data_IF_971147062345
#
_entry.id   IF_971147062345
#
_cell.length_a   1.000
_cell.length_b   1.000
_cell.length_c   1.000
_cell.angle_alpha   90.00
_cell.angle_beta   90.00
_cell.angle_gamma   90.00
#
_symmetry.space_group_name_H-M   'P 1'
#
loop_
_entity.id
_entity.type
_entity.pdbx_description
1 polymer ?
#
# COMPACT_ATOMS: atom_id res chain seq x y z
N UNK A 1 -24.67 5.35 -8.97
CA UNK A 1 -23.18 5.65 -9.25
C UNK A 1 -22.27 5.14 -10.60
N UNK A 2 -21.83 6.63 -11.62
CA UNK A 2 -21.66 6.07 -12.85
C UNK A 2 -20.29 5.35 -12.14
N UNK A 3 -20.02 4.20 -12.95
CA UNK A 3 -19.09 3.33 -13.04
C UNK A 3 -18.08 2.96 -14.21
N UNK A 4 -16.82 3.60 -13.63
CA UNK A 4 -15.73 3.06 -14.97
C UNK A 4 -15.60 1.62 -15.27
N UNK A 5 -15.96 0.99 -15.87
CA UNK A 5 -15.76 -0.37 -16.70
C UNK A 5 -14.84 -0.51 -18.22
N UNK A 6 -13.96 0.15 -17.59
CA UNK A 6 -12.83 -0.32 -18.39
C UNK A 6 -12.14 -1.48 -18.53
N UNK A 7 -12.25 -1.96 -17.30
CA UNK A 7 -11.29 -3.71 -17.04
C UNK A 7 -12.37 -4.83 -17.05
N UNK A 8 -14.01 -4.46 -17.40
CA UNK A 8 -14.66 -5.07 -17.07
C UNK A 8 -15.24 -5.29 -15.45
N UNK A 9 -14.19 -4.56 -14.59
CA UNK A 9 -14.79 -4.22 -13.22
C UNK A 9 -15.44 -3.15 -12.89
N UNK A 10 -16.94 -2.78 -12.29
CA UNK A 10 -17.46 -2.09 -11.82
C UNK A 10 -17.11 -1.39 -10.46
N UNK A 11 -16.45 0.07 -10.68
CA UNK A 11 -15.68 0.70 -9.87
C UNK A 11 -16.79 2.12 -9.30
N UNK A 12 -17.07 2.91 -8.37
CA UNK A 12 -18.02 4.09 -8.17
C UNK A 12 -17.01 5.07 -8.83
N UNK A 13 -17.39 5.89 -9.49
CA UNK A 13 -16.47 7.46 -9.29
C UNK A 13 -16.95 8.17 -8.57
N UNK A 14 -17.97 8.52 -8.02
CA UNK A 14 -18.47 9.41 -6.92
C UNK A 14 -19.41 8.61 -6.01
N UNK A 15 -19.13 8.98 -4.74
CA UNK A 15 -20.90 8.59 -4.41
C UNK A 15 -21.31 10.18 -3.53
N UNK A 16 -22.94 9.76 -3.95
CA UNK A 16 -24.23 10.62 -4.24
C UNK A 16 -24.36 10.94 -2.78
N UNK A 17 -24.79 12.08 -2.34
CA UNK A 17 -25.20 12.19 -0.77
C UNK A 17 -26.80 11.61 -1.02
N UNK A 18 -28.15 11.27 0.15
CA UNK A 18 -29.14 11.65 0.38
C UNK A 18 -29.61 12.48 -0.73
N UNK A 19 -30.51 12.44 -1.48
CA UNK A 19 -31.56 13.03 -2.27
C UNK A 19 -30.94 13.38 -3.34
N UNK A 20 -29.32 13.12 -3.55
CA UNK A 20 -29.04 13.65 -5.04
C UNK A 20 -28.78 11.94 -5.54
N UNK A 21 -29.47 12.35 -7.00
CA UNK A 21 -29.09 11.71 -8.44
C UNK A 21 -27.79 11.04 -8.40
N UNK A 22 -27.74 10.09 -8.32
CA UNK A 22 -26.51 9.26 -8.57
C UNK A 22 -25.87 9.13 -9.74
N UNK A 23 -25.94 10.00 -10.90
CA UNK A 23 -25.96 9.99 -12.15
C UNK A 23 -24.81 11.08 -12.78
N UNK A 24 -23.84 10.57 -13.55
CA UNK A 24 -22.90 11.39 -13.75
C UNK A 24 -23.40 12.45 -15.11
N UNK A 25 -23.19 13.96 -14.94
CA UNK A 25 -23.75 15.09 -15.48
C UNK A 25 -22.24 15.46 -16.32
N UNK A 26 -22.04 15.24 -17.76
CA UNK A 26 -21.14 15.90 -18.19
C UNK A 26 -21.40 17.47 -18.64
N UNK A 27 -20.62 17.84 -18.09
CA UNK A 27 -20.08 19.44 -18.21
C UNK A 27 -18.95 20.26 -18.50
N UNK A 28 -18.78 21.32 -19.65
CA UNK A 28 -17.47 21.82 -19.84
C UNK A 28 -17.34 22.74 -18.06
N UNK A 29 -18.24 23.07 -17.36
CA UNK A 29 -18.53 23.68 -16.53
C UNK A 29 -17.45 22.58 -15.05
N UNK A 30 -18.26 23.26 -13.90
CA UNK A 30 -18.23 22.44 -12.29
C UNK A 30 -19.02 20.79 -12.88
N UNK A 31 -18.76 20.01 -12.77
CA UNK A 31 -19.29 18.84 -12.68
C UNK A 31 -20.08 18.56 -11.47
N UNK A 32 -21.51 18.14 -11.28
CA UNK A 32 -22.26 17.37 -10.45
C UNK A 32 -22.24 16.91 -9.21
N UNK A 33 -20.74 16.11 -9.47
CA UNK A 33 -20.20 15.43 -8.27
C UNK A 33 -19.17 16.26 -7.53
N UNK A 34 -18.46 17.46 -8.18
CA UNK A 34 -17.76 18.48 -7.18
C UNK A 34 -17.85 18.38 -6.06
N UNK A 35 -18.46 19.26 -5.54
CA UNK A 35 -18.63 19.22 -3.98
C UNK A 35 -18.27 18.00 -2.92
N UNK A 36 -19.11 16.67 -3.75
CA UNK A 36 -18.94 15.66 -3.02
C UNK A 36 -17.37 15.44 -2.90
N UNK A 37 -16.94 15.36 -3.51
CA UNK A 37 -15.16 15.35 -3.71
C UNK A 37 -14.28 16.01 -3.33
N UNK A 38 -15.08 17.13 -3.74
CA UNK A 38 -14.41 18.34 -2.46
C UNK A 38 -14.44 18.05 -1.01
N UNK A 39 -15.64 17.90 -0.45
CA UNK A 39 -15.81 17.70 0.89
C UNK A 39 -14.99 16.90 1.68
N UNK A 40 -15.00 15.74 0.33
CA UNK A 40 -14.32 14.28 1.33
C UNK A 40 -12.79 14.44 1.25
N UNK A 41 -11.94 15.48 -0.29
CA UNK A 41 -10.92 15.69 0.00
C UNK A 41 -10.52 16.79 1.33
N UNK A 42 -11.25 17.61 1.51
CA UNK A 42 -11.43 18.55 3.08
C UNK A 42 -11.46 17.75 4.38
N UNK A 43 -12.23 16.70 4.12
CA UNK A 43 -12.39 15.58 5.46
C UNK A 43 -10.61 15.06 5.41
N UNK A 44 -10.36 14.33 4.60
CA UNK A 44 -8.97 13.88 4.56
C UNK A 44 -7.69 14.84 5.22
N UNK A 45 -7.75 15.63 4.42
CA UNK A 45 -7.20 17.35 4.19
C UNK A 45 -7.00 17.89 6.19
N UNK A 46 -8.11 18.12 6.72
CA UNK A 46 -8.43 18.75 8.34
C UNK A 46 -8.99 17.31 9.12
N UNK A 47 -8.99 16.63 8.63
CA UNK A 47 -9.41 15.44 10.00
C UNK A 47 -9.21 13.96 9.54
N UNK A 48 -9.69 13.18 9.32
CA UNK A 48 -9.10 11.70 8.65
C UNK A 48 -9.90 11.36 7.47
N UNK A 49 -9.37 10.42 6.71
CA UNK A 49 -9.72 9.35 5.90
C UNK A 49 -9.88 7.90 5.48
N UNK A 50 -10.57 7.29 5.27
CA UNK A 50 -9.58 5.37 5.32
C UNK A 50 -10.26 4.92 3.94
N UNK A 51 -8.96 4.30 3.60
CA UNK A 51 -8.81 4.10 1.88
C UNK A 51 -8.76 2.58 2.33
N UNK A 52 -9.53 1.61 0.83
CA UNK A 52 -9.54 0.53 0.77
C UNK A 52 -8.45 0.76 -0.27
N UNK A 53 -6.74 -0.49 0.32
CA UNK A 53 -5.39 -0.12 -0.52
C UNK A 53 -5.81 -1.82 -0.79
N UNK A 54 -6.20 -2.38 -0.50
CA UNK A 54 -6.65 -3.79 -0.44
C UNK A 54 -6.05 -4.63 -2.31
N UNK A 55 -6.37 -3.74 -2.97
CA UNK A 55 -5.98 -4.03 -4.30
C UNK A 55 -4.59 -3.80 -4.78
N UNK A 56 -3.28 -3.51 -3.71
CA UNK A 56 -1.78 -3.10 -4.22
C UNK A 56 -1.39 -4.65 -3.70
N UNK A 57 -0.43 -5.15 -4.84
CA UNK A 57 -0.07 -6.53 -4.76
C UNK A 57 1.36 -6.39 -3.42
N UNK A 58 1.18 -7.38 -2.67
CA UNK A 58 2.11 -7.40 -1.43
C UNK A 58 2.56 -9.14 -1.54
N UNK A 59 4.14 -9.07 -1.86
CA UNK A 59 4.48 -10.21 -1.96
C UNK A 59 5.78 -10.35 -0.56
N UNK A 60 5.55 -11.29 -0.08
CA UNK A 60 6.17 -11.95 1.01
C UNK A 60 7.87 -12.62 0.72
N UNK A 61 8.98 -11.63 0.72
CA UNK A 61 10.28 -12.42 0.24
C UNK A 61 10.79 -12.79 1.70
N UNK A 62 11.35 -14.24 1.52
CA UNK A 62 12.18 -14.72 2.62
C UNK A 62 13.04 -15.64 1.88
N UNK A 63 13.86 -15.81 3.15
CA UNK A 63 15.04 -16.86 3.02
C UNK A 63 16.79 -15.82 3.38
N UNK A 64 17.14 -16.62 3.62
CA UNK A 64 18.54 -16.49 4.31
C UNK A 64 19.52 -15.67 2.78
N UNK A 65 19.33 -15.49 1.69
CA UNK A 65 19.45 -14.14 0.31
C UNK A 65 18.38 -13.62 0.10
N UNK A 66 17.30 -13.35 0.64
CA UNK A 66 16.29 -12.47 0.56
C UNK A 66 16.61 -10.81 0.33
N UNK A 67 17.43 -10.59 1.18
CA UNK A 67 18.21 -9.20 1.46
C UNK A 67 19.04 -9.08 0.04
N UNK A 68 19.82 -9.96 -0.16
CA UNK A 68 20.86 -9.86 -1.90
C UNK A 68 19.94 -9.78 -3.09
N UNK A 69 18.78 -10.58 -3.00
CA UNK A 69 18.12 -10.66 -4.08
C UNK A 69 17.54 -8.82 -4.04
N UNK A 70 17.27 -8.60 -2.64
CA UNK A 70 16.02 -7.22 -2.79
C UNK A 70 16.83 -6.02 -3.47
N UNK A 71 18.03 -6.22 -2.67
CA UNK A 71 19.16 -4.82 -2.51
C UNK A 71 19.78 -5.09 -4.23
N UNK A 72 19.83 -6.46 -4.91
CA UNK A 72 19.98 -6.22 -6.25
C UNK A 72 18.79 -5.75 -7.67
N UNK A 73 17.55 -6.17 -7.33
CA UNK A 73 16.86 -4.99 -8.00
C UNK A 73 16.17 -3.43 -7.16
N UNK A 74 16.23 -3.19 -6.79
CA UNK A 74 16.34 -2.09 -5.68
C UNK A 74 17.35 -1.00 -5.94
N UNK A 75 16.79 0.07 -6.20
CA UNK A 75 17.71 1.58 -6.05
C UNK A 75 18.32 2.00 -5.11
N UNK A 76 17.54 1.96 -4.06
CA UNK A 76 17.69 2.02 -2.76
C UNK A 76 18.14 1.34 -1.70
N UNK A 77 19.47 0.65 -0.97
CA UNK A 77 19.34 0.13 0.44
C UNK A 77 18.37 -0.44 1.23
N UNK A 78 18.54 -1.74 1.01
CA UNK A 78 17.05 -2.31 1.82
C UNK A 78 17.88 -3.30 2.58
N UNK A 79 18.85 -3.67 3.21
CA UNK A 79 19.80 -4.01 4.36
C UNK A 79 19.89 -2.98 5.60
N UNK A 80 18.41 -2.89 6.06
CA UNK A 80 18.09 -2.24 7.15
C UNK A 80 17.73 -2.96 8.46
N UNK A 81 17.64 -2.01 9.13
CA UNK A 81 16.73 -2.62 10.46
C UNK A 81 15.64 -3.65 10.27
N UNK A 82 15.19 -4.42 11.02
CA UNK A 82 14.01 -5.34 11.23
C UNK A 82 12.96 -4.11 11.59
N UNK A 83 11.98 -3.58 10.89
CA UNK A 83 10.84 -2.97 11.43
C UNK A 83 10.69 -1.35 10.72
N UNK A 84 11.89 -1.66 9.38
CA UNK A 84 11.82 -0.23 8.59
C UNK A 84 11.37 -0.45 7.10
N UNK A 85 10.98 0.73 6.77
CA UNK A 85 10.14 0.49 5.27
C UNK A 85 10.93 1.72 4.26
N UNK A 86 11.29 0.79 3.28
CA UNK A 86 12.40 1.84 2.46
C UNK A 86 11.22 1.73 1.33
N UNK A 87 11.45 3.54 0.41
CA UNK A 87 10.61 3.36 -0.66
C UNK A 87 11.69 3.58 -1.66
N UNK A 88 11.17 2.58 -2.58
CA UNK A 88 12.29 2.48 -3.69
C UNK A 88 11.93 1.62 -4.98
N UNK A 89 12.55 2.39 -6.11
CA UNK A 89 12.20 1.77 -7.41
C UNK A 89 13.08 0.53 -7.70
N UNK A 90 12.46 -0.54 -8.57
CA UNK A 90 13.33 -1.65 -8.95
C UNK A 90 13.31 -0.94 -10.57
N UNK A 91 14.58 -1.41 -11.02
CA UNK A 91 15.52 -1.41 -12.13
C UNK A 91 15.74 -2.40 -13.24
N UNK A 92 15.44 -1.97 -14.60
CA UNK A 92 15.84 -3.21 -15.56
C UNK A 92 17.41 -3.14 -15.71
N UNK A 93 18.04 -3.76 -16.38
CA UNK A 93 19.60 -3.74 -16.54
C UNK A 93 20.21 -2.28 -17.16
N UNK A 94 19.15 -1.90 -18.33
CA UNK A 94 19.61 -0.23 -18.76
C UNK A 94 19.34 1.20 -18.06
N UNK A 95 18.94 0.56 -16.24
CA UNK A 95 18.44 1.60 -15.80
C UNK A 95 16.92 2.16 -15.90
N UNK A 96 16.06 1.47 -16.80
CA UNK A 96 14.52 1.81 -16.99
C UNK A 96 13.87 1.11 -15.31
N UNK A 97 12.90 1.92 -15.08
CA UNK A 97 12.26 1.85 -14.18
C UNK A 97 11.00 1.02 -14.34
N UNK A 98 11.02 -0.32 -13.57
CA UNK A 98 10.13 -1.29 -14.20
C UNK A 98 8.87 -1.06 -12.94
N UNK A 99 9.30 -1.31 -11.55
CA UNK A 99 8.15 -0.96 -10.51
C UNK A 99 8.67 0.12 -9.51
N UNK A 100 7.77 0.67 -8.91
CA UNK A 100 7.69 1.95 -7.76
C UNK A 100 6.85 1.44 -6.76
N UNK A 101 7.97 0.97 -5.22
CA UNK A 101 7.25 0.52 -4.31
C UNK A 101 7.88 0.53 -3.12
N UNK A 102 7.81 0.03 -2.20
CA UNK A 102 7.77 0.12 -0.97
C UNK A 102 8.34 -1.41 -0.53
N UNK A 103 9.34 -1.37 0.14
CA UNK A 103 10.26 -2.68 0.78
C UNK A 103 10.27 -2.88 2.61
N UNK A 104 9.61 -3.22 3.09
CA UNK A 104 9.61 -3.27 4.52
C UNK A 104 10.68 -4.81 5.07
N UNK A 105 11.51 -4.63 6.02
CA UNK A 105 12.15 -5.40 6.25
C UNK A 105 11.37 -5.97 8.01
N UNK A 106 10.46 -7.30 7.77
CA UNK A 106 9.86 -7.55 8.94
C UNK A 106 10.20 -8.57 9.86
N UNK A 107 11.62 -9.28 9.46
CA UNK A 107 12.43 -10.16 10.25
C UNK A 107 14.01 -10.12 9.66
N UNK A 108 15.14 -10.75 9.88
CA UNK A 108 16.09 -10.79 10.07
C UNK A 108 16.20 -11.46 8.47
N UNK A 109 15.52 -12.20 7.87
CA UNK A 109 15.27 -12.62 6.41
C UNK A 109 13.97 -12.60 5.87
N UNK A 110 13.43 -11.87 6.52
CA UNK A 110 11.66 -11.72 5.76
C UNK A 110 11.24 -10.01 5.34
N UNK A 111 11.46 -10.19 4.15
CA UNK A 111 10.72 -8.94 3.79
C UNK A 111 9.06 -8.42 3.13
N UNK A 112 8.33 -7.78 3.38
CA UNK A 112 6.89 -7.32 2.50
C UNK A 112 7.41 -6.59 2.33
N UNK A 113 6.87 -6.52 0.26
CA UNK A 113 7.42 -5.72 -0.88
C UNK A 113 5.32 -5.23 -1.41
N UNK A 114 4.94 -4.52 -0.96
CA UNK A 114 3.92 -3.77 -1.69
C UNK A 114 4.25 -3.37 -2.39
N UNK A 115 3.44 -3.21 -3.92
CA UNK A 115 3.60 -2.68 -5.45
C UNK A 115 2.39 -2.14 -5.94
N UNK A 116 2.43 -1.94 -7.18
CA UNK A 116 0.69 -1.23 -7.82
C UNK A 116 -0.22 -2.45 -7.77
N UNK A 117 -1.06 -2.11 -8.05
CA UNK A 117 -2.11 -3.54 -8.29
C UNK A 117 -2.16 -3.93 -9.94
N UNK A 118 -2.38 -3.22 -10.62
CA UNK A 118 -1.88 -2.95 -12.18
C UNK A 118 -0.41 -4.17 -12.62
N UNK A 119 0.21 -3.96 -12.08
CA UNK A 119 1.89 -4.36 -12.11
C UNK A 119 1.60 -5.94 -11.72
N UNK A 120 1.06 -6.12 -10.49
CA UNK A 120 0.92 -7.68 -9.94
C UNK A 120 2.17 -8.97 -10.33
N UNK A 121 1.49 -9.06 -11.37
CA UNK A 121 2.11 -10.22 -12.12
C UNK A 121 3.51 -9.77 -12.82
N UNK A 122 3.84 -8.79 -13.47
CA UNK A 122 4.91 -8.19 -13.84
C UNK A 122 5.90 -8.56 -12.55
N UNK A 123 5.98 -7.51 -11.51
CA UNK A 123 6.30 -7.10 -10.52
C UNK A 123 7.19 -8.04 -9.94
N UNK A 124 6.08 -9.35 -9.78
CA UNK A 124 6.53 -10.71 -8.99
C UNK A 124 7.30 -11.18 -10.46
N UNK A 125 7.07 -11.40 -11.83
CA UNK A 125 8.09 -11.67 -12.30
C UNK A 125 9.44 -11.91 -12.75
N UNK A 126 9.22 -10.01 -12.40
CA UNK A 126 10.96 -9.45 -12.59
C UNK A 126 11.58 -9.74 -11.09
N UNK A 127 10.85 -10.38 -10.03
CA UNK A 127 11.85 -10.53 -9.05
C UNK A 127 12.09 -11.86 -9.13
N UNK A 128 11.23 -13.08 -9.61
CA UNK A 128 11.43 -14.35 -9.91
C UNK A 128 12.58 -14.34 -10.50
N UNK A 129 12.84 -13.86 -11.67
CA UNK A 129 13.54 -13.97 -12.79
C UNK A 129 14.80 -13.44 -12.35
N UNK A 130 14.76 -12.62 -10.92
CA UNK A 130 16.45 -11.98 -10.24
C UNK A 130 16.98 -13.08 -9.43
N UNK A 131 15.97 -13.98 -8.91
CA UNK A 131 16.33 -15.09 -8.34
C UNK A 131 17.52 -15.88 -8.90
N UNK A 132 18.70 -16.28 -8.12
CA UNK A 132 19.63 -17.47 -9.10
C UNK A 132 19.56 -18.48 -8.66
N UNK A 133 20.62 -19.49 -9.19
CA UNK A 133 19.92 -20.69 -8.52
C UNK A 133 21.12 -20.83 -7.47
N UNK A 134 21.82 -20.46 -7.09
CA UNK A 134 21.98 -20.42 -6.15
C UNK A 134 21.72 -20.22 -4.51
N UNK A 135 20.80 -19.08 -4.18
CA UNK A 135 20.02 -17.93 -4.20
C UNK A 135 18.99 -19.44 -2.98
N UNK A 136 19.07 -18.86 -1.63
CA UNK A 136 17.55 -19.88 -0.98
C UNK A 136 17.13 -18.27 -0.54
N UNK A 137 15.75 -18.41 -1.85
CA UNK A 137 15.17 -17.09 -1.55
C UNK A 137 13.68 -18.02 -2.06
N UNK A 138 12.37 -17.53 -0.97
CA UNK A 138 11.00 -17.63 -1.62
C UNK A 138 10.53 -16.59 -1.61
N UNK A 139 9.33 -16.46 -2.90
CA UNK A 139 8.68 -15.29 -2.84
C UNK A 139 7.51 -16.02 -3.36
N UNK A 140 6.40 -15.35 -2.34
CA UNK A 140 5.24 -15.86 -2.28
C UNK A 140 3.90 -14.75 -2.03
N UNK A 141 3.67 -14.48 -3.19
CA UNK A 141 1.90 -14.27 -3.30
C UNK A 141 1.40 -13.91 -2.37
N UNK A 142 0.79 -12.95 -1.21
CA UNK A 142 -0.20 -12.69 -0.44
C UNK A 142 -1.06 -11.81 -0.29
N UNK A 143 -1.25 -11.13 -1.98
CA UNK A 143 -2.16 -10.35 -1.68
C UNK A 143 -3.84 -10.47 -1.73
N UNK A 144 -4.30 -11.74 -2.00
CA UNK A 144 -5.60 -12.05 -1.69
C UNK A 144 -5.72 -12.47 -0.19
N UNK A 145 -4.40 -12.50 0.90
CA UNK A 145 -4.58 -13.07 2.03
C UNK A 145 -4.70 -12.17 3.26
N UNK A 146 -4.38 -10.65 2.52
CA UNK A 146 -3.87 -9.47 3.56
C UNK A 146 -4.70 -7.57 2.72
N UNK A 147 -5.61 -7.39 3.87
CA UNK A 147 -6.35 -6.49 3.51
C UNK A 147 -5.39 -5.43 3.88
N UNK A 148 -5.54 -4.00 2.81
CA UNK A 148 -4.33 -2.76 3.26
C UNK A 148 -5.53 -1.73 3.35
N UNK A 149 -5.54 -0.87 4.51
CA UNK A 149 -6.66 0.10 4.59
C UNK A 149 -5.48 1.19 4.87
N UNK A 150 -5.54 2.06 4.00
CA UNK A 150 -5.04 3.14 4.03
C UNK A 150 -5.32 4.36 5.18
N UNK A 151 -4.89 4.55 6.37
CA UNK A 151 -5.77 5.86 7.48
C UNK A 151 -5.16 7.33 7.32
N UNK A 152 -4.87 7.86 6.49
CA UNK A 152 -4.81 8.98 6.24
C UNK A 152 -5.17 10.23 6.81
N UNK A 153 -4.34 11.68 7.01
CA UNK A 153 -5.00 12.97 7.69
C UNK A 153 -4.01 13.12 9.04
N UNK A 154 -4.33 14.43 9.27
CA UNK A 154 -3.77 14.72 11.11
C UNK A 154 -4.69 14.46 11.98
N UNK A 155 -5.59 13.80 11.94
CA UNK A 155 -5.93 12.92 13.17
C UNK A 155 -6.03 11.43 13.16
N UNK A 156 -5.48 10.82 11.90
CA UNK A 156 -5.21 9.35 11.76
C UNK A 156 -4.40 8.67 13.30
N UNK A 157 -3.52 9.34 13.42
CA UNK A 157 -2.68 8.72 14.72
C UNK A 157 -3.49 8.42 15.99
N UNK A 158 -4.20 9.86 15.86
CA UNK A 158 -5.11 10.02 17.25
C UNK A 158 -6.69 9.16 17.42
N UNK A 159 -6.99 8.58 15.81
CA UNK A 159 -7.84 7.93 15.70
C UNK A 159 -7.59 6.08 15.92
N UNK A 160 -6.37 6.23 15.40
CA UNK A 160 -5.49 4.52 15.17
C UNK A 160 -5.30 4.34 17.25
N UNK A 161 -4.82 5.26 17.76
CA UNK A 161 -4.30 5.08 18.91
C UNK A 161 -5.56 4.75 19.96
N UNK A 162 -6.68 5.07 19.69
CA UNK A 162 -8.24 5.37 20.63
C UNK A 162 -8.40 3.81 19.94
N UNK A 163 -8.40 2.76 19.12
CA UNK A 163 -8.35 1.21 18.77
C UNK A 163 -7.17 0.34 19.13
N UNK A 164 -6.21 0.99 19.65
CA UNK A 164 -4.93 0.01 20.11
C UNK A 164 -4.10 0.48 21.46
N UNK A 165 -4.12 -0.71 22.65
CA UNK A 165 -3.26 -0.52 23.47
C UNK A 165 -2.34 0.21 23.10
N UNK A 166 -1.29 -1.04 22.44
CA UNK A 166 -0.28 0.23 21.36
C UNK A 166 0.15 1.64 21.91
N UNK A 167 1.25 1.78 22.06
CA UNK A 167 2.23 3.34 21.87
C UNK A 167 2.43 3.30 20.86
N UNK A 168 1.80 4.26 19.97
CA UNK A 168 1.85 4.48 18.69
C UNK A 168 2.29 6.37 18.28
N UNK A 169 2.33 6.24 19.19
CA UNK A 169 3.15 7.74 19.60
C UNK A 169 4.29 8.13 18.16
N UNK A 170 4.71 9.80 17.79
CA UNK A 170 5.88 9.80 16.90
C UNK A 170 6.98 9.42 17.46
N UNK A 171 7.00 9.33 19.16
CA UNK A 171 8.38 8.51 19.70
C UNK A 171 8.92 6.98 19.48
N UNK A 172 7.37 6.54 19.50
CA UNK A 172 7.60 4.90 19.77
C UNK A 172 7.33 4.26 18.11
N UNK A 173 6.67 5.14 17.34
CA UNK A 173 6.36 4.53 16.13
C UNK A 173 6.26 6.12 15.27
N UNK A 174 8.01 6.03 14.72
CA UNK A 174 8.76 7.42 14.08
C UNK A 174 8.01 7.05 12.43
N UNK A 175 8.07 7.62 11.46
CA UNK A 175 8.06 7.69 10.33
C UNK A 175 9.41 6.64 9.49
N UNK A 176 8.60 6.09 8.77
CA UNK A 176 9.64 4.85 7.94
C UNK A 176 9.55 3.53 8.52
N UNK A 177 8.94 3.53 9.95
CA UNK A 177 8.60 2.22 10.17
C UNK A 177 7.51 1.42 10.02
N UNK A 178 7.65 0.43 11.07
CA UNK A 178 6.28 -0.63 10.56
C UNK A 178 6.58 -1.54 12.01
N UNK A 179 5.06 -1.78 12.87
CA UNK A 179 5.48 -2.23 13.43
C UNK A 179 4.05 -3.27 13.60
N UNK A 180 3.82 -4.02 14.49
CA UNK A 180 2.66 -5.12 15.14
C UNK A 180 2.02 -4.86 15.96
N UNK A 181 0.58 -4.53 15.59
CA UNK A 181 -0.02 -4.02 16.90
C UNK A 181 -1.77 -4.83 16.71
N UNK A 182 -1.98 -4.90 17.45
CA UNK A 182 -3.70 -5.26 17.91
C UNK A 182 -4.27 -3.99 17.93
N UNK A 183 -5.45 -4.12 16.73
CA UNK A 183 -6.53 -3.62 16.48
C UNK A 183 -7.85 -3.54 16.90
N UNK A 184 -8.24 -3.16 18.13
CA UNK A 184 -9.89 -3.55 17.92
C UNK A 184 -10.05 -4.98 18.72
N UNK A 185 -10.58 -5.63 18.88
CA UNK A 185 -11.27 -6.41 19.35
C UNK A 185 -10.98 -7.69 18.27
N UNK A 186 -10.80 -7.95 16.91
CA UNK A 186 -10.79 -8.68 15.77
C UNK A 186 -9.69 -8.87 15.47
N UNK A 187 -8.45 -8.84 15.67
CA UNK A 187 -7.33 -8.60 15.24
C UNK A 187 -5.76 -8.19 15.22
N UNK A 188 -4.94 -8.77 14.39
CA UNK A 188 -3.44 -8.08 14.72
C UNK A 188 -3.08 -7.40 13.37
N UNK A 189 -2.99 -6.15 13.32
CA UNK A 189 -2.24 -5.11 11.96
C UNK A 189 -0.96 -4.75 12.10
N UNK A 190 -0.55 -5.13 11.16
CA UNK A 190 0.63 -4.73 10.61
C UNK A 190 0.57 -2.78 10.09
N UNK A 191 1.32 -2.40 10.91
CA UNK A 191 0.91 -0.57 10.46
C UNK A 191 2.04 -0.25 10.57
#
# INVERSE_FOLDING_TARGET
>A
SDVCSSDLWERPNWYAREGQEPKYQYTFGKPNWFENSRDECMAVRETVGLFDQSAFAKFLVKGRDAMKLLNRVSVNEVDVAAGKVVYTQWCNEKGGIEADLTVTRTAENEYLVVTAAATQLHDLRHLERAIRDEESVAVVDITSGTSTIGLMGPNSRALLQSLTPDDISNAAFPFGTSKIIEVGQIGRAHV
#
